data_IF_847361728195
#
_entry.id   IF_847361728195
#
_cell.length_a   1.000
_cell.length_b   1.000
_cell.length_c   1.000
_cell.angle_alpha   90.00
_cell.angle_beta   90.00
_cell.angle_gamma   90.00
#
_symmetry.space_group_name_H-M   'P 1'
#
loop_
_entity.id
_entity.type
_entity.pdbx_description
1 polymer ?
#
# COMPACT_ATOMS: atom_id res chain seq x y z
N UNK A 1 11.84 -0.60 5.49
CA UNK A 1 12.86 -0.06 5.92
C UNK A 1 12.61 0.31 7.60
N UNK A 2 13.26 -0.18 8.20
CA UNK A 2 12.63 0.11 9.93
C UNK A 2 13.82 1.46 10.74
N UNK A 3 13.46 2.55 11.17
CA UNK A 3 14.48 3.67 11.69
C UNK A 3 14.88 2.94 13.00
N UNK A 4 15.87 3.26 14.09
CA UNK A 4 16.00 3.30 15.15
C UNK A 4 15.26 3.35 16.50
N UNK A 5 14.29 4.49 15.26
CA UNK A 5 13.28 5.22 16.02
C UNK A 5 12.05 4.08 15.87
N UNK A 6 11.68 3.03 15.42
CA UNK A 6 11.04 2.26 15.36
C UNK A 6 9.87 2.43 13.81
N UNK A 7 9.95 3.73 13.47
CA UNK A 7 9.52 4.23 11.98
C UNK A 7 9.59 3.45 10.99
N UNK A 8 8.45 2.75 10.39
CA UNK A 8 8.53 1.38 8.90
C UNK A 8 8.32 2.44 7.74
N UNK A 9 9.43 2.32 6.65
CA UNK A 9 8.60 3.26 5.49
C UNK A 9 9.04 1.56 4.45
N UNK A 10 8.32 2.30 3.37
CA UNK A 10 8.60 1.47 1.75
C UNK A 10 9.96 1.97 1.19
N UNK A 11 10.56 1.13 0.38
CA UNK A 11 11.28 1.67 -0.16
C UNK A 11 11.04 1.35 -1.59
N UNK A 12 11.71 1.73 -2.85
CA UNK A 12 11.92 0.84 -4.00
C UNK A 12 10.62 1.10 -4.80
N UNK A 13 9.89 2.13 -5.00
CA UNK A 13 8.44 2.58 -5.79
C UNK A 13 8.24 2.31 -7.03
N UNK A 14 9.07 1.16 -7.85
CA UNK A 14 9.32 1.35 -9.25
C UNK A 14 8.20 0.76 -10.35
N UNK A 15 7.66 0.52 -9.85
CA UNK A 15 6.31 -0.15 -9.80
C UNK A 15 4.87 0.59 -9.22
N UNK A 16 3.55 0.93 -9.79
CA UNK A 16 2.48 1.34 -9.22
C UNK A 16 1.29 1.03 -10.03
N UNK A 17 0.03 1.21 -9.71
CA UNK A 17 -1.33 1.41 -10.15
C UNK A 17 -1.15 -0.15 -11.21
N UNK A 18 -0.76 -1.32 -9.95
CA UNK A 18 -1.26 -2.50 -10.37
C UNK A 18 -0.11 -3.22 -11.59
N UNK A 19 0.88 -2.50 -11.68
CA UNK A 19 2.41 -3.07 -12.35
C UNK A 19 3.51 -4.01 -12.03
N UNK A 20 2.27 -5.03 -11.27
CA UNK A 20 3.46 -6.30 -10.60
C UNK A 20 4.93 -6.67 -11.14
N UNK A 21 5.66 -6.75 -10.46
CA UNK A 21 6.96 -7.36 -10.96
C UNK A 21 6.81 -8.62 -11.60
N UNK A 22 7.37 -9.54 -12.63
CA UNK A 22 7.34 -10.76 -12.62
C UNK A 22 8.69 -11.06 -12.85
N UNK A 23 9.32 -12.13 -11.88
CA UNK A 23 10.46 -13.14 -12.01
C UNK A 23 10.28 -14.23 -12.96
N UNK A 24 10.70 -14.82 -13.85
CA UNK A 24 10.13 -16.33 -14.69
C UNK A 24 9.06 -17.02 -15.18
N UNK A 25 8.41 -15.55 -15.61
CA UNK A 25 7.20 -15.62 -16.10
C UNK A 25 5.97 -15.60 -14.55
N UNK A 26 6.69 -15.69 -13.48
CA UNK A 26 5.31 -15.31 -12.35
C UNK A 26 5.63 -14.43 -11.62
N UNK A 27 4.43 -13.91 -11.15
CA UNK A 27 3.83 -12.44 -10.27
C UNK A 27 4.50 -12.50 -9.19
N UNK A 28 5.31 -11.77 -8.92
CA UNK A 28 5.83 -11.85 -7.23
C UNK A 28 4.86 -11.41 -6.30
N UNK A 29 3.83 -10.33 -6.30
CA UNK A 29 2.58 -9.94 -5.42
C UNK A 29 1.15 -10.71 -6.11
N UNK A 30 0.41 -11.38 -4.93
CA UNK A 30 -0.42 -12.44 -5.04
C UNK A 30 -1.76 -11.70 -4.76
N UNK A 31 -1.25 -10.97 -3.40
CA UNK A 31 -2.64 -10.54 -2.54
C UNK A 31 -2.23 -8.48 -2.60
N UNK A 32 -3.90 -8.53 -2.27
CA UNK A 32 -3.62 -7.23 -2.58
C UNK A 32 -3.59 -6.49 -1.56
N UNK A 33 -2.93 -7.24 -0.29
CA UNK A 33 -3.37 -6.27 1.36
C UNK A 33 -2.11 -7.64 1.45
N UNK A 34 -0.52 -7.07 2.14
CA UNK A 34 0.44 -7.36 2.86
C UNK A 34 0.52 -7.38 4.08
N UNK A 35 0.45 -8.13 5.49
CA UNK A 35 0.50 -8.53 6.29
C UNK A 35 1.34 -9.35 6.94
N UNK A 36 2.82 -9.30 7.31
CA UNK A 36 3.62 -10.32 8.02
C UNK A 36 3.62 -10.71 8.95
N UNK A 37 3.86 -11.88 9.26
CA UNK A 37 3.61 -12.36 10.53
C UNK A 37 4.90 -11.42 10.89
N UNK A 38 5.91 -10.98 11.19
CA UNK A 38 7.01 -10.25 11.61
C UNK A 38 6.20 -9.19 12.16
N UNK A 39 5.64 -8.16 11.41
CA UNK A 39 4.94 -7.04 11.35
C UNK A 39 3.55 -7.39 13.11
N UNK A 40 3.00 -8.54 12.69
CA UNK A 40 2.07 -8.79 13.23
C UNK A 40 3.06 -9.16 15.12
N UNK A 41 3.66 -9.92 14.91
CA UNK A 41 4.62 -9.90 16.56
C UNK A 41 5.33 -8.37 17.10
N UNK A 42 5.80 -7.85 15.97
CA UNK A 42 6.57 -6.56 16.82
C UNK A 42 4.85 -5.69 17.08
N UNK A 43 4.36 -5.66 16.70
CA UNK A 43 3.10 -4.64 16.97
C UNK A 43 2.43 -5.58 18.36
N UNK A 44 2.57 -7.25 18.68
CA UNK A 44 1.73 -7.49 19.46
C UNK A 44 2.94 -7.50 20.54
N UNK A 45 4.22 -7.23 20.79
CA UNK A 45 5.20 -6.79 21.95
C UNK A 45 5.66 -8.69 21.77
N UNK A 46 5.40 -9.62 20.76
CA UNK A 46 5.58 -11.01 21.17
C UNK A 46 4.76 -11.72 21.85
N UNK A 47 3.44 -11.06 22.44
CA UNK A 47 2.19 -11.73 22.98
C UNK A 47 1.60 -12.67 22.11
N UNK A 48 1.18 -13.64 22.74
CA UNK A 48 -0.25 -14.76 21.78
C UNK A 48 -1.76 -13.97 21.77
N UNK A 49 -2.38 -14.26 21.07
CA UNK A 49 -4.02 -14.04 21.41
C UNK A 49 -4.27 -12.87 20.62
N UNK A 50 -5.17 -12.32 20.62
CA UNK A 50 -5.97 -10.89 20.33
C UNK A 50 -5.20 -10.04 21.20
N UNK A 51 -4.41 -9.08 20.98
CA UNK A 51 -4.13 -7.79 21.89
C UNK A 51 -4.63 -6.63 21.19
N UNK A 52 -5.12 -6.02 22.73
CA UNK A 52 -5.35 -4.55 22.48
C UNK A 52 -4.63 -3.77 21.44
N UNK A 53 -3.44 -3.84 21.01
CA UNK A 53 -2.71 -3.27 20.70
C UNK A 53 -2.87 -3.98 18.64
N UNK A 54 -3.12 -5.47 18.48
CA UNK A 54 -3.73 -5.00 17.31
C UNK A 54 -4.55 -4.70 16.92
N UNK A 55 -5.78 -4.43 17.67
CA UNK A 55 -7.00 -3.67 17.83
C UNK A 55 -6.80 -2.60 17.13
N UNK A 56 -5.89 -1.44 18.28
CA UNK A 56 -5.37 -0.34 17.53
C UNK A 56 -4.86 0.09 16.09
N UNK A 57 -3.71 -1.31 16.21
CA UNK A 57 -3.41 -0.89 14.75
C UNK A 57 -4.15 -1.63 13.37
N UNK A 58 -5.34 -2.02 13.87
CA UNK A 58 -6.61 -2.20 12.92
C UNK A 58 -7.36 -1.01 12.92
N UNK A 59 -7.73 -0.70 13.79
CA UNK A 59 -8.26 0.50 13.82
C UNK A 59 -7.79 1.83 12.55
N UNK A 60 -5.89 1.92 13.20
CA UNK A 60 -5.46 2.54 12.65
C UNK A 60 -5.85 2.61 10.59
N UNK A 61 -5.40 1.33 10.12
CA UNK A 61 -5.59 1.10 9.14
C UNK A 61 -6.93 1.47 8.50
N UNK A 62 -8.38 0.94 9.31
CA UNK A 62 -9.39 1.25 8.75
C UNK A 62 -9.68 2.99 8.53
N UNK A 63 -9.50 3.65 9.46
CA UNK A 63 -9.37 5.30 9.43
C UNK A 63 -8.55 5.31 8.48
N UNK A 64 -7.32 5.19 8.18
CA UNK A 64 -6.34 5.69 7.41
C UNK A 64 -7.55 5.18 6.03
N UNK A 65 -7.59 4.15 5.79
CA UNK A 65 -8.20 4.09 4.26
C UNK A 65 -9.86 4.54 4.13
N UNK A 66 -10.29 5.09 5.53
CA UNK A 66 -11.34 5.73 5.24
C UNK A 66 -11.17 7.27 4.73
N UNK A 67 -10.01 7.45 5.77
CA UNK A 67 -9.87 9.21 4.73
C UNK A 67 -9.11 9.51 3.90
N UNK A 68 -8.39 8.01 3.04
CA UNK A 68 -7.92 8.38 1.70
C UNK A 68 -9.34 8.02 1.01
N UNK A 69 -9.81 7.12 0.47
CA UNK A 69 -11.16 6.76 0.10
C UNK A 69 -12.17 8.66 0.14
N UNK A 70 -12.39 9.03 1.14
CA UNK A 70 -12.92 10.54 0.85
C UNK A 70 -12.48 11.24 0.12
N UNK A 71 -10.87 10.86 0.17
CA UNK A 71 -10.34 12.44 -0.86
C UNK A 71 -9.82 11.86 -2.49
N UNK A 72 -10.46 10.23 -2.66
CA UNK A 72 -10.30 9.38 -3.88
C UNK A 72 -9.89 10.49 -5.24
N UNK A 73 -11.16 11.39 -5.11
CA UNK A 73 -10.94 12.50 -6.46
C UNK A 73 -9.76 12.98 -6.44
N UNK A 74 -9.32 13.43 -5.28
CA UNK A 74 -7.89 14.72 -4.95
C UNK A 74 -6.86 13.31 -5.95
N UNK A 75 -6.82 12.33 -5.38
CA UNK A 75 -5.72 11.31 -6.29
C UNK A 75 -5.75 11.02 -7.02
N UNK A 76 -6.88 10.77 -7.87
CA UNK A 76 -7.41 10.44 -9.43
C UNK A 76 -7.00 11.78 -10.60
N UNK A 77 -6.95 13.02 -9.91
CA UNK A 77 -7.40 13.99 -10.18
C UNK A 77 -5.53 14.27 -10.43
N UNK A 78 -4.46 14.16 -9.60
CA UNK A 78 -3.51 14.47 -9.51
C UNK A 78 -2.58 13.36 -10.38
N UNK A 79 -2.85 11.94 -10.52
CA UNK A 79 -2.90 10.62 -11.46
C UNK A 79 -3.18 11.12 -12.78
N UNK A 80 -4.19 11.63 -12.98
CA UNK A 80 -4.62 12.44 -14.22
C UNK A 80 -3.64 13.56 -14.73
N UNK A 81 -3.49 14.52 -14.13
CA UNK A 81 -2.22 15.13 -14.61
C UNK A 81 -0.90 14.56 -14.62
N UNK A 82 -0.77 13.40 -14.30
CA UNK A 82 0.79 13.11 -14.10
C UNK A 82 0.83 12.39 -15.31
N UNK A 83 -0.16 12.16 -16.66
CA UNK A 83 -0.08 11.44 -17.95
C UNK A 83 1.17 11.47 -18.53
N UNK A 84 1.28 13.07 -18.51
CA UNK A 84 2.27 13.84 -19.94
C UNK A 84 3.33 13.53 -19.44
N UNK A 85 3.72 12.84 -18.12
CA UNK A 85 5.08 12.80 -17.31
C UNK A 85 6.10 11.87 -18.07
N UNK A 86 4.84 10.85 -19.25
CA UNK A 86 5.73 9.87 -19.72
C UNK A 86 6.18 8.72 -18.77
N UNK A 87 5.28 8.37 -17.51
CA UNK A 87 6.27 7.07 -16.81
C UNK A 87 5.56 5.84 -17.58
N UNK A 88 6.59 4.70 -17.25
CA UNK A 88 5.83 3.37 -17.74
C UNK A 88 4.58 3.41 -17.17
N UNK A 89 4.61 3.27 -15.98
CA UNK A 89 3.26 2.91 -15.41
C UNK A 89 1.79 3.36 -15.68
N UNK A 90 2.14 4.66 -16.07
CA UNK A 90 1.07 5.17 -16.34
C UNK A 90 0.70 5.85 -17.55
N UNK A 91 0.31 5.52 -18.37
CA UNK A 91 0.27 5.25 -19.66
C UNK A 91 -0.84 5.65 -20.45
N UNK A 92 -2.25 5.48 -19.86
CA UNK A 92 -3.54 5.66 -19.80
C UNK A 92 -4.88 5.87 -18.93
N UNK A 93 -5.52 6.49 -19.13
CA UNK A 93 -6.81 6.72 -18.36
C UNK A 93 -7.22 4.96 -17.14
N UNK A 94 -6.77 4.14 -18.08
CA UNK A 94 -7.43 2.91 -17.73
C UNK A 94 -6.42 2.67 -16.16
N UNK A 95 -5.18 3.14 -16.78
CA UNK A 95 -3.87 2.85 -15.41
C UNK A 95 -4.66 3.51 -13.44
N UNK A 96 -5.46 4.51 -14.37
CA UNK A 96 -6.08 5.51 -13.37
C UNK A 96 -7.14 4.53 -12.84
N UNK A 97 -7.80 3.67 -13.17
CA UNK A 97 -8.69 3.02 -12.61
C UNK A 97 -8.39 2.06 -12.06
N UNK A 98 -7.22 1.52 -11.70
CA UNK A 98 -7.07 1.18 -10.51
C UNK A 98 -7.39 1.68 -9.21
N UNK A 99 -7.52 3.07 -8.78
CA UNK A 99 -7.60 3.91 -7.73
C UNK A 99 -9.33 3.78 -7.17
N UNK A 100 -10.13 3.32 -8.45
CA UNK A 100 -11.46 3.36 -8.56
C UNK A 100 -12.24 2.05 -7.27
N UNK A 101 -11.38 1.60 -6.85
CA UNK A 101 -11.66 -0.25 -6.17
C UNK A 101 -12.36 0.71 -4.53
#
# INVERSE_FOLDING_TARGET
MVRSTGQLFHIDFGHILGNFKSKFGIKRERVPFILTHDFIHVIQQGKTGNTEKFGNFRQYCEDAYLILRRNGNLFITLFALMLTAGLPELTSVKDIQYLKV
#
